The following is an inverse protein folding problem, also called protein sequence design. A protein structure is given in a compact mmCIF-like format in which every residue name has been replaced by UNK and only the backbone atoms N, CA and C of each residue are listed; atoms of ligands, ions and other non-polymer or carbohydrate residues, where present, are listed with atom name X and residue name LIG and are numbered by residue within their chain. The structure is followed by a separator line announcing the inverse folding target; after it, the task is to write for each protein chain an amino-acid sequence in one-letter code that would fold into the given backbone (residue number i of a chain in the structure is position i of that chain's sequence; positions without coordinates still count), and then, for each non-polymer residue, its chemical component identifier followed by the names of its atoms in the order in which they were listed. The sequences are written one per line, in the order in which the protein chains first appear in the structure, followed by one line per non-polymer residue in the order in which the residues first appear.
data_IF_571109759229
#
_entry.id   IF_571109759229
#
_cell.length_a   1.000
_cell.length_b   1.000
_cell.length_c   1.000
_cell.angle_alpha   90.00
_cell.angle_beta   90.00
_cell.angle_gamma   90.00
#
_symmetry.space_group_name_H-M   'P 1'
#
loop_
_entity.id
_entity.type
_entity.pdbx_description
1 polymer ?
#
# COMPACT_ATOMS: atom_id res chain seq x y z
N UNK A 1 -28.84 -24.09 4.32
CA UNK A 1 -28.41 -23.12 3.46
C UNK A 1 -27.28 -22.01 4.25
N UNK A 2 -27.27 -22.52 5.92
CA UNK A 2 -26.07 -21.35 6.49
C UNK A 2 -24.91 -21.65 5.92
N UNK A 3 -24.53 -22.94 5.83
CA UNK A 3 -23.54 -23.85 5.94
C UNK A 3 -22.89 -23.58 4.35
N UNK A 4 -23.97 -23.38 3.04
CA UNK A 4 -23.27 -23.22 2.19
C UNK A 4 -23.29 -21.45 2.03
N UNK A 5 -23.91 -20.99 2.71
CA UNK A 5 -23.26 -19.02 2.79
C UNK A 5 -21.96 -18.68 3.11
N UNK A 6 -21.40 -19.37 4.21
CA UNK A 6 -20.48 -19.84 5.06
C UNK A 6 -18.94 -20.14 3.77
N UNK A 7 -20.03 -21.03 3.26
CA UNK A 7 -18.99 -21.99 2.36
C UNK A 7 -18.77 -20.83 1.19
N UNK A 8 -19.62 -20.03 1.03
CA UNK A 8 -19.69 -19.14 -0.68
C UNK A 8 -18.68 -17.98 0.42
N UNK A 9 -18.85 -17.50 1.08
CA UNK A 9 -18.07 -16.01 2.01
C UNK A 9 -16.48 -16.47 1.87
N UNK A 10 -16.38 -18.06 2.33
CA UNK A 10 -14.96 -18.07 2.29
C UNK A 10 -14.42 -18.43 1.01
N UNK A 11 -15.16 -18.86 0.17
CA UNK A 11 -14.29 -18.98 -1.46
C UNK A 11 -14.31 -17.27 -2.24
N UNK A 12 -15.25 -16.44 -1.70
CA UNK A 12 -15.14 -15.51 -2.25
C UNK A 12 -15.03 -13.92 -1.37
N UNK A 13 -14.35 -14.14 -0.49
CA UNK A 13 -13.67 -13.56 0.69
C UNK A 13 -12.83 -12.75 -0.37
N UNK A 14 -13.09 -10.91 0.29
CA UNK A 14 -11.65 -10.27 -0.31
C UNK A 14 -10.40 -10.50 0.39
N UNK A 15 -9.34 -10.80 -0.40
CA UNK A 15 -8.46 -10.80 0.73
C UNK A 15 -8.11 -10.64 1.74
N UNK A 16 -7.19 -10.85 2.73
CA UNK A 16 -6.50 -9.75 4.30
C UNK A 16 -6.27 -8.21 3.52
N UNK A 17 -6.82 -7.39 3.55
CA UNK A 17 -6.42 -6.27 4.03
C UNK A 17 -6.31 -5.02 4.45
N UNK A 18 -5.83 -3.81 4.44
CA UNK A 18 -6.08 -2.48 5.58
C UNK A 18 -5.99 -1.54 4.97
N UNK A 19 -6.67 -0.77 3.91
CA UNK A 19 -6.81 0.48 3.12
C UNK A 19 -6.19 1.77 4.65
N UNK A 20 -6.60 1.62 5.52
CA UNK A 20 -6.37 3.01 5.97
C UNK A 20 -4.85 3.16 6.93
N UNK A 21 -4.45 1.52 6.75
CA UNK A 21 -3.07 1.15 7.32
C UNK A 21 -2.25 1.87 6.38
N UNK A 22 -2.34 1.32 4.65
CA UNK A 22 -1.71 1.51 3.64
C UNK A 22 -1.98 3.39 3.70
N UNK A 23 -2.97 3.94 3.48
CA UNK A 23 -3.09 5.38 3.74
C UNK A 23 -2.74 5.99 4.71
N UNK A 24 -2.24 5.43 5.84
CA UNK A 24 -1.55 6.14 6.74
C UNK A 24 -0.30 6.06 7.09
N UNK A 25 0.46 4.52 6.38
CA UNK A 25 1.62 4.59 5.89
C UNK A 25 2.45 5.32 5.08
N UNK A 26 1.52 5.40 3.58
CA UNK A 26 2.06 6.62 3.06
C UNK A 26 1.75 7.82 2.98
N UNK A 27 1.12 8.74 4.20
CA UNK A 27 0.65 9.19 4.61
C UNK A 27 2.28 10.13 5.26
N UNK A 28 2.79 9.07 6.23
CA UNK A 28 3.92 8.98 6.78
C UNK A 28 4.92 9.31 5.91
N UNK A 29 4.79 8.50 5.09
CA UNK A 29 6.12 8.74 3.99
C UNK A 29 5.88 9.95 3.12
N UNK A 30 5.14 10.68 2.99
CA UNK A 30 5.03 11.73 2.48
C UNK A 30 5.19 13.00 3.26
N UNK A 31 4.75 12.98 4.42
CA UNK A 31 4.89 14.06 5.44
C UNK A 31 6.63 13.91 6.55
N UNK A 32 7.01 12.56 6.31
CA UNK A 32 8.05 12.73 6.75
C UNK A 32 9.86 12.54 6.42
N UNK A 33 10.46 13.55 6.32
CA UNK A 33 11.70 13.64 5.95
C UNK A 33 12.36 12.00 6.12
N UNK A 34 13.38 11.57 4.99
CA UNK A 34 14.20 10.68 5.10
C UNK A 34 13.34 9.55 5.71
N UNK A 35 11.77 9.10 5.99
CA UNK A 35 10.97 8.25 6.25
C UNK A 35 11.13 6.47 5.10
N UNK A 36 11.33 7.02 4.12
CA UNK A 36 11.40 5.21 3.27
C UNK A 36 12.80 4.99 3.39
N UNK A 37 13.84 5.61 4.31
CA UNK A 37 14.68 4.40 4.38
C UNK A 37 14.62 3.82 5.74
N UNK A 38 13.65 4.14 6.61
CA UNK A 38 13.37 3.72 7.61
C UNK A 38 12.56 2.10 7.42
N UNK A 39 12.03 1.81 5.93
CA UNK A 39 11.00 0.89 5.74
C UNK A 39 11.31 0.29 4.09
N UNK A 40 12.30 0.40 4.09
CA UNK A 40 12.50 0.39 2.47
C UNK A 40 13.20 -1.47 2.24
N UNK A 41 13.42 -1.82 2.94
CA UNK A 41 13.76 -3.50 3.44
C UNK A 41 12.38 -4.13 4.06
N UNK A 42 11.65 -3.24 4.38
CA UNK A 42 9.99 -3.89 4.88
C UNK A 42 9.01 -4.18 4.26
N UNK A 43 8.58 -3.51 3.45
CA UNK A 43 7.92 -3.48 2.05
C UNK A 43 8.27 -3.19 1.13
N UNK A 44 7.75 -3.23 -0.38
CA UNK A 44 7.73 -2.98 -1.41
C UNK A 44 6.28 -2.99 -1.90
N UNK A 45 6.09 -1.95 -2.98
CA UNK A 45 4.98 -1.23 -3.77
C UNK A 45 4.14 -2.97 -4.13
N UNK A 46 4.41 -4.23 -4.54
CA UNK A 46 3.87 -5.11 -4.48
C UNK A 46 2.97 -5.56 -3.03
N UNK A 47 3.20 -5.19 -1.71
CA UNK A 47 2.83 -5.43 -1.13
C UNK A 47 1.55 -4.83 -0.85
N UNK A 48 1.41 -3.42 -1.29
CA UNK A 48 0.00 -2.74 -1.20
C UNK A 48 -1.03 -3.45 -2.15
N UNK A 49 -2.16 -3.56 -1.32
CA UNK A 49 -3.12 -4.34 -1.44
C UNK A 49 -4.34 -3.10 -2.78
N UNK A 50 -3.99 -1.57 -2.70
CA UNK A 50 -4.72 -1.40 -3.24
C UNK A 50 -3.93 -0.66 -4.90
N UNK A 51 -4.18 -0.93 -5.71
CA UNK A 51 -3.35 -0.23 -7.38
C UNK A 51 -3.00 0.96 -7.08
N UNK A 52 -3.70 1.73 -6.15
CA UNK A 52 -3.59 2.89 -6.47
C UNK A 52 -2.20 3.32 -5.49
N UNK A 53 -2.35 2.98 -4.29
CA UNK A 53 -1.03 2.64 -3.53
C UNK A 53 0.24 2.11 -3.71
N UNK A 54 -0.03 1.38 -5.20
CA UNK A 54 1.32 1.02 -5.22
C UNK A 54 1.94 1.90 -6.21
N UNK A 55 0.97 2.50 -6.90
CA UNK A 55 1.41 3.74 -7.85
C UNK A 55 2.25 4.63 -6.91
N UNK A 56 1.54 5.48 -6.02
CA UNK A 56 2.39 6.45 -4.80
C UNK A 56 3.19 5.76 -4.24
N UNK A 57 3.57 4.52 -3.91
CA UNK A 57 4.57 4.09 -3.05
C UNK A 57 5.82 3.81 -4.05
N UNK A 58 5.71 3.87 -5.46
CA UNK A 58 6.50 3.67 -6.64
C UNK A 58 6.69 5.35 -6.82
N UNK A 59 6.25 6.01 -7.02
CA UNK A 59 6.77 7.48 -6.77
C UNK A 59 7.83 7.52 -5.97
N UNK A 60 7.27 7.12 -4.61
CA UNK A 60 7.64 7.50 -3.34
C UNK A 60 9.49 6.88 -3.51
N UNK A 61 9.20 5.51 -4.36
CA UNK A 61 10.74 4.62 -4.30
C UNK A 61 11.78 5.31 -5.24
N UNK A 62 11.27 5.25 -6.22
CA UNK A 62 11.44 6.31 -7.06
C UNK A 62 12.85 7.68 -6.98
N UNK A 63 11.42 8.32 -6.17
CA UNK A 63 12.67 9.81 -5.73
C UNK A 63 13.25 9.85 -4.65
N UNK A 64 12.92 8.84 -3.90
CA UNK A 64 13.78 8.24 -2.92
C UNK A 64 15.37 7.65 -3.24
N UNK A 65 15.14 7.23 -4.45
CA UNK A 65 16.26 6.14 -5.18
C UNK A 65 17.68 7.38 -5.77
N UNK A 66 17.15 8.32 -6.15
CA UNK A 66 17.63 9.74 -6.45
C UNK A 66 17.84 10.93 -5.36
N UNK A 67 17.49 10.83 -4.66
CA UNK A 67 17.79 11.57 -3.15
C UNK A 67 16.86 12.29 -3.51
N UNK A 68 16.00 13.16 -4.11
CA UNK A 68 14.90 13.67 -4.05
C UNK A 68 13.59 14.12 -3.26
N UNK A 69 13.28 14.97 -2.68
CA UNK A 69 11.95 14.94 -2.08
C UNK A 69 10.80 14.01 -2.73
N UNK A 70 10.22 13.88 -1.59
CA UNK A 70 9.11 12.49 -1.78
C UNK A 70 7.75 12.92 -1.14
N UNK A 71 7.68 14.54 -0.85
CA UNK A 71 6.24 15.07 -0.59
C UNK A 71 5.21 14.81 -1.31
N UNK A 72 4.25 15.44 -1.17
CA UNK A 72 2.69 15.24 -2.15
C UNK A 72 2.97 16.09 -3.57
N UNK A 73 3.82 17.04 -3.34
CA UNK A 73 4.03 17.79 -4.39
C UNK A 73 5.09 17.32 -5.44
N UNK A 74 5.90 16.79 -5.33
CA UNK A 74 7.06 16.13 -5.75
C UNK A 74 6.15 14.43 -6.21
N UNK A 75 5.39 13.89 -5.77
CA UNK A 75 5.16 12.78 -5.76
C UNK A 75 3.75 12.99 -6.71
N UNK A 76 3.40 13.76 -6.97
CA UNK A 76 2.12 14.09 -7.36
C UNK A 76 2.97 14.46 -9.19
N UNK A 77 3.65 15.63 -8.90
CA UNK A 77 4.64 15.94 -10.01
C UNK A 77 4.96 14.43 -10.98
N UNK A 78 5.99 14.07 -9.97
CA UNK A 78 6.41 12.37 -10.54
C UNK A 78 5.11 11.41 -11.29
N UNK A 79 3.85 11.24 -10.44
CA UNK A 79 3.20 10.61 -10.97
C UNK A 79 2.77 11.38 -12.28
N UNK A 80 2.28 12.80 -12.83
CA UNK A 80 1.99 13.24 -13.90
C UNK A 80 2.88 13.04 -14.78
N UNK A 81 4.23 13.19 -14.48
CA UNK A 81 5.04 13.26 -15.89
C UNK A 81 5.08 11.67 -16.18
N UNK A 82 4.93 10.19 -15.34
CA UNK A 82 4.79 8.88 -15.94
C UNK A 82 3.32 8.49 -16.35
N UNK A 83 2.29 9.52 -16.51
CA UNK A 83 0.73 9.29 -16.68
C UNK A 83 0.00 7.94 -16.12
N UNK A 84 0.70 8.12 -14.84
CA UNK A 84 0.08 7.32 -13.55
C UNK A 84 -0.40 8.39 -12.71
N UNK A 85 -0.67 9.20 -12.56
CA UNK A 85 -1.52 10.21 -11.71
C UNK A 85 -3.03 9.76 -11.68
N UNK A 86 -3.55 9.75 -12.69
CA UNK A 86 -5.39 9.00 -12.73
C UNK A 86 -5.34 7.44 -12.20
N UNK A 87 -4.35 6.17 -12.25
CA UNK A 87 -4.31 5.60 -11.53
C UNK A 87 -3.67 5.21 -9.98
N UNK A 88 -3.57 6.02 -9.97
CA UNK A 88 -2.94 6.45 -8.53
C UNK A 88 -4.46 7.31 -7.82
N UNK A 89 -4.95 7.64 -8.56
CA UNK A 89 -6.12 8.18 -7.76
C UNK A 89 -6.40 9.59 -7.76
N UNK A 90 -5.82 10.04 -8.60
CA UNK A 90 -6.02 11.86 -9.29
C UNK A 90 -5.71 13.00 -7.72
N UNK A 91 -5.80 14.46 -7.80
CA UNK A 91 -5.27 15.06 -7.16
C UNK A 91 -6.06 14.98 -5.62
N UNK A 92 -7.26 14.66 -5.88
CA UNK A 92 -8.38 14.69 -4.63
C UNK A 92 -8.02 13.43 -3.64
N UNK A 93 -7.42 12.11 -4.38
CA UNK A 93 -6.71 11.15 -3.42
C UNK A 93 -5.68 11.60 -2.87
N UNK A 94 -4.74 11.99 -3.24
CA UNK A 94 -3.62 12.06 -2.55
C UNK A 94 -3.91 13.27 -1.48
N UNK A 95 -4.71 14.04 -1.89
CA UNK A 95 -5.10 15.08 -1.01
C UNK A 95 -6.06 14.70 0.56
N UNK A 96 -6.76 13.46 0.37
CA UNK A 96 -7.38 12.98 1.39
C UNK A 96 -6.29 11.54 2.06
N UNK A 97 -5.73 11.09 1.24
CA UNK A 97 -4.41 10.28 2.01
C UNK A 97 -3.69 11.62 3.25
N UNK A 98 -3.19 12.47 2.86
CA UNK A 98 -3.08 13.60 4.27
C UNK A 98 -3.80 13.92 4.76
N UNK A 99 -4.89 14.22 4.68
CA UNK A 99 -6.17 14.73 5.53
C UNK A 99 -6.49 13.74 6.35
N UNK A 100 -5.88 12.03 6.65
CA UNK A 100 -6.43 11.24 7.61
C UNK A 100 -5.84 11.08 8.70
N UNK A 101 -4.44 11.50 8.82
CA UNK A 101 -3.97 11.52 10.11
C UNK A 101 -2.67 11.93 10.16
N UNK A 102 -2.31 12.82 11.58
CA UNK A 102 -0.78 13.03 11.77
C UNK A 102 0.11 11.87 11.67
N UNK A 103 1.05 12.20 11.09
CA UNK A 103 1.70 10.87 10.90
C UNK A 103 3.32 11.06 11.84
N UNK A 104 3.14 9.97 12.76
CA UNK A 104 4.58 10.04 13.88
C UNK A 104 5.37 8.84 13.20
N UNK A 105 6.61 8.97 13.62
CA UNK A 105 7.68 8.16 13.14
C UNK A 105 7.25 7.44 13.91
N UNK A 106 7.11 7.05 14.87
CA UNK A 106 6.78 5.59 16.16
C UNK A 106 5.79 4.87 15.59
N UNK A 107 4.90 5.06 14.73
CA UNK A 107 4.14 4.22 13.74
C UNK A 107 4.27 3.71 12.47
N UNK A 108 5.31 4.49 11.66
CA UNK A 108 5.89 4.28 10.64
C UNK A 108 6.45 2.51 10.34
N UNK A 109 7.41 2.21 11.45
CA UNK A 109 7.54 1.09 11.40
C UNK A 109 6.44 0.04 11.66
N UNK A 110 5.68 0.02 12.13
CA UNK A 110 4.49 -0.68 12.43
C UNK A 110 3.43 -0.49 11.25
N UNK A 111 3.24 0.37 10.57
CA UNK A 111 2.56 0.16 9.45
C UNK A 111 2.73 -0.72 8.02
N UNK A 112 4.37 -0.08 8.51
CA UNK A 112 5.17 -0.94 7.31
C UNK A 112 4.98 -2.37 7.70
N UNK A 113 5.12 -2.98 9.32
CA UNK A 113 4.98 -4.02 9.13
C UNK A 113 3.78 -4.76 9.25
N UNK A 114 2.69 -3.69 9.18
CA UNK A 114 1.35 -4.34 9.29
C UNK A 114 1.31 -4.92 7.61
N UNK A 115 1.28 -3.93 7.40
CA UNK A 115 1.51 -3.60 5.24
C UNK A 115 2.03 -5.22 5.12
N UNK A 116 2.95 -5.43 5.02
CA UNK A 116 3.84 -6.82 4.78
C UNK A 116 3.23 -7.79 5.45
N UNK A 117 2.53 -8.17 6.95
CA UNK A 117 2.34 -9.05 7.67
C UNK A 117 0.95 -9.64 6.45
N UNK A 118 0.13 -8.31 5.82
CA UNK A 118 -1.01 -9.21 5.45
C UNK A 118 -0.71 -9.28 3.84
N UNK A 119 -0.25 -8.78 3.33
CA UNK A 119 0.84 -9.25 1.61
C UNK A 119 0.90 -10.69 2.06
N UNK A 120 1.81 -10.99 3.28
CA UNK A 120 2.18 -12.26 3.08
C UNK A 120 1.10 -13.46 3.27
N UNK A 121 0.44 -12.85 4.25
CA UNK A 121 -0.77 -13.40 4.33
C UNK A 121 -1.80 -14.06 2.79
N UNK A 122 -1.56 -12.78 2.64
CA UNK A 122 -2.95 -12.76 0.90
C UNK A 122 -1.40 -13.60 0.38
N UNK A 123 -0.37 -13.68 0.13
CA UNK A 123 0.56 -14.73 -0.74
C UNK A 123 0.23 -16.35 -0.32
N UNK A 124 0.10 -16.27 1.07
CA UNK A 124 -0.12 -17.89 1.75
C UNK A 124 -1.55 -18.75 0.93
N UNK A 125 -2.17 -17.62 1.03
CA UNK A 125 -4.20 -17.74 0.76
C UNK A 125 -3.69 -18.12 -0.96
N UNK A 126 -3.50 -17.39 -1.46
CA UNK A 126 -2.83 -17.53 -3.32
C UNK A 126 -2.41 -18.89 -3.28
N UNK A 127 -1.44 -19.58 -2.57
CA UNK A 127 -0.60 -20.19 -2.89
C UNK A 127 -1.33 -21.48 -2.16
N UNK A 128 -1.64 -21.66 -1.00
CA UNK A 128 -2.89 -22.46 -0.78
C UNK A 128 -4.15 -23.12 -2.04
N UNK A 129 -4.50 -22.11 -2.28
CA UNK A 129 -5.43 -22.13 -3.39
C UNK A 129 -4.85 -22.93 -4.64
N UNK A 130 -3.34 -22.03 -5.30
CA UNK A 130 -3.04 -23.31 -6.11
C UNK A 130 -3.17 -24.41 -5.92
N UNK A 131 -2.19 -24.60 -4.37
CA UNK A 131 -2.03 -26.24 -4.21
C UNK A 131 -3.17 -26.77 -3.86
N UNK A 132 -4.03 -26.50 -3.78
CA UNK A 132 -5.83 -27.38 -4.07
C UNK A 132 -6.20 -27.29 -5.59
N UNK A 133 -5.87 -26.43 -6.36
CA UNK A 133 -6.37 -26.40 -7.72
C UNK A 133 -5.28 -27.90 -8.46
N UNK A 134 -4.04 -28.02 -8.23
CA UNK A 134 -3.34 -28.65 -8.81
C UNK A 134 -3.59 -29.93 -8.30
N UNK A 135 -4.06 -30.75 -6.92
CA UNK A 135 -4.99 -31.51 -6.79
C UNK A 135 -5.52 -32.05 -7.49
#
# INVERSE_FOLDING_TARGET
MADNEKTDDLLNQTPPHNIDIEKALLASLMSIEEAYDKIADIVTKDDFYAGRHQYIFDAIAHLAAVNEPYDTVMVHDWLEAQKLLKGAGGDSYLADILSQSPATLFNLTAYAQRVRELSTLRQLITTGNDMLTLA
#
